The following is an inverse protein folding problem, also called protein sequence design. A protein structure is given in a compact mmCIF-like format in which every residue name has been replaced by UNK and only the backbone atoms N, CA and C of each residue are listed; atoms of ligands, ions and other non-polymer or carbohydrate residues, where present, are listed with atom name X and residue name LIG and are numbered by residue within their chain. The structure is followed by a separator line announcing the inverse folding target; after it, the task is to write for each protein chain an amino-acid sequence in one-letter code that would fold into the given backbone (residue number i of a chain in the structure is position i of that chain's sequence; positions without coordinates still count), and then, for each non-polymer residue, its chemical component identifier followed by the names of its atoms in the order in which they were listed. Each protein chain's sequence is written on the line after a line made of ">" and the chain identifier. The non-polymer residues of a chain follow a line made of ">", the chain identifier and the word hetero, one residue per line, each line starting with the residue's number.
data_IF_966488981169
#
_entry.id   IF_966488981169
#
_cell.length_a   1.000
_cell.length_b   1.000
_cell.length_c   1.000
_cell.angle_alpha   90.00
_cell.angle_beta   90.00
_cell.angle_gamma   90.00
#
_symmetry.space_group_name_H-M   'P 1'
#
loop_
_entity.id
_entity.type
_entity.pdbx_description
1 polymer ?
#
# COMPACT_ATOMS: atom_id res chain seq x y z
N UNK A 1 -18.84 6.19 -15.35
CA UNK A 1 -17.99 4.91 -15.81
C UNK A 1 -17.65 3.67 -14.89
N UNK A 2 -18.29 2.94 -14.51
CA UNK A 2 -17.89 1.97 -13.29
C UNK A 2 -16.75 1.44 -13.87
N UNK A 3 -15.58 1.12 -13.13
CA UNK A 3 -14.12 1.00 -13.65
C UNK A 3 -13.90 -0.87 -13.09
N UNK A 4 -14.98 -1.88 -13.74
CA UNK A 4 -15.13 -3.01 -13.43
C UNK A 4 -13.84 -3.58 -13.49
N UNK A 5 -13.64 -3.25 -14.90
CA UNK A 5 -11.91 -3.64 -15.01
C UNK A 5 -11.01 -3.28 -13.65
N UNK A 6 -10.42 -2.13 -13.26
CA UNK A 6 -10.02 -2.00 -12.26
C UNK A 6 -10.42 -3.18 -10.92
N UNK A 7 -11.91 -3.29 -10.51
CA UNK A 7 -12.43 -4.11 -9.36
C UNK A 7 -11.76 -5.27 -9.83
N UNK A 8 -11.66 -6.34 -10.99
CA UNK A 8 -11.24 -7.22 -11.42
C UNK A 8 -9.61 -7.12 -11.12
N UNK A 9 -8.79 -6.31 -11.75
CA UNK A 9 -7.04 -6.22 -11.18
C UNK A 9 -6.88 -6.18 -9.49
N UNK A 10 -7.69 -5.26 -8.87
CA UNK A 10 -7.98 -5.42 -7.57
C UNK A 10 -8.13 -6.45 -6.56
N UNK A 11 -9.40 -6.96 -6.93
CA UNK A 11 -10.10 -7.54 -6.20
C UNK A 11 -9.84 -8.71 -6.65
N UNK A 12 -9.91 -9.33 -7.89
CA UNK A 12 -9.96 -10.70 -8.30
C UNK A 12 -8.47 -11.35 -8.41
N UNK A 13 -7.61 -10.28 -9.27
CA UNK A 13 -6.25 -11.01 -9.15
C UNK A 13 -5.41 -10.25 -8.12
N UNK A 14 -5.61 -9.42 -7.75
CA UNK A 14 -4.65 -8.97 -6.28
C UNK A 14 -5.22 -9.37 -4.88
N UNK A 15 -6.60 -10.04 -5.10
CA UNK A 15 -7.44 -9.96 -3.31
C UNK A 15 -7.35 -8.79 -2.78
N UNK A 16 -7.50 -7.88 -3.31
CA UNK A 16 -7.92 -6.30 -2.24
C UNK A 16 -9.03 -5.43 -2.64
N UNK A 17 -9.60 -5.14 -1.51
CA UNK A 17 -10.90 -3.82 -2.28
C UNK A 17 -10.34 -3.04 -2.85
N UNK A 18 -10.82 -3.15 -4.27
CA UNK A 18 -11.05 -1.81 -4.66
C UNK A 18 -11.54 -0.11 -4.12
N UNK A 19 -12.43 -0.51 -3.54
CA UNK A 19 -12.89 0.41 -2.60
C UNK A 19 -11.84 0.93 -1.38
N UNK A 20 -11.66 0.03 -0.62
CA UNK A 20 -10.52 0.46 0.39
C UNK A 20 -9.25 0.99 -0.63
N UNK A 21 -8.91 0.60 -1.66
CA UNK A 21 -7.76 1.29 -2.38
C UNK A 21 -7.99 2.40 -2.84
N UNK A 22 -9.12 2.74 -3.81
CA UNK A 22 -9.01 4.01 -4.02
C UNK A 22 -9.61 5.10 -3.06
N UNK A 23 -10.34 5.16 -1.86
CA UNK A 23 -10.66 5.56 -0.85
C UNK A 23 -8.69 5.96 0.32
N UNK A 24 -8.12 5.27 -0.04
CA UNK A 24 -6.81 5.37 0.76
C UNK A 24 -6.01 6.16 -0.45
N UNK A 25 -5.78 5.78 -1.53
CA UNK A 25 -4.53 5.88 -2.84
C UNK A 25 -5.35 7.46 -3.24
N UNK A 26 -6.33 8.39 -3.18
CA UNK A 26 -6.76 9.39 -3.53
C UNK A 26 -6.63 10.21 -2.25
N UNK A 27 -6.73 9.70 -0.86
CA UNK A 27 -6.40 10.36 0.03
C UNK A 27 -5.18 11.02 -0.02
N UNK A 28 -4.02 9.77 -0.17
CA UNK A 28 -2.61 10.23 -0.39
C UNK A 28 -2.37 11.11 -1.44
N UNK A 29 -2.87 10.53 -2.58
CA UNK A 29 -2.39 11.76 -3.96
C UNK A 29 -2.94 13.49 -3.45
N UNK A 30 -4.16 13.28 -2.84
CA UNK A 30 -4.77 14.81 -2.68
C UNK A 30 -3.83 15.47 -1.61
N UNK A 31 -3.02 15.02 -0.45
CA UNK A 31 -2.07 15.58 0.64
C UNK A 31 -0.86 14.72 0.70
N UNK A 32 0.12 14.05 -0.37
CA UNK A 32 0.94 13.26 0.08
C UNK A 32 2.28 13.66 1.26
N UNK A 33 2.33 13.40 2.25
CA UNK A 33 3.38 13.34 3.68
C UNK A 33 2.74 14.07 4.30
N UNK A 34 1.46 14.55 4.57
CA UNK A 34 0.94 15.46 5.38
C UNK A 34 0.52 14.96 6.58
N UNK A 35 0.60 15.07 7.64
CA UNK A 35 0.07 14.74 8.65
C UNK A 35 -1.52 14.94 9.19
N UNK A 36 -2.04 13.82 9.53
CA UNK A 36 -3.11 13.75 9.96
C UNK A 36 -4.09 13.49 8.30
N UNK A 37 -3.82 13.61 7.16
CA UNK A 37 -4.28 13.98 5.81
C UNK A 37 -3.91 13.09 5.15
N UNK A 38 -2.86 12.39 4.90
CA UNK A 38 -2.11 11.08 4.11
C UNK A 38 -2.46 9.79 5.28
N UNK A 39 -3.03 9.00 4.62
CA UNK A 39 -3.18 7.65 5.67
C UNK A 39 -1.75 7.25 5.39
N UNK A 40 -0.95 7.41 4.69
CA UNK A 40 0.59 6.11 4.68
C UNK A 40 1.43 6.97 5.69
N UNK A 41 1.21 8.08 6.28
CA UNK A 41 2.00 8.56 7.20
C UNK A 41 1.70 7.95 8.73
N UNK A 42 0.17 7.72 8.72
CA UNK A 42 -0.72 7.54 9.67
C UNK A 42 -0.45 5.82 10.19
N UNK A 43 0.83 5.96 10.89
CA UNK A 43 1.04 4.63 11.23
C UNK A 43 1.14 4.42 13.10
N UNK A 44 0.91 3.52 13.63
CA UNK A 44 0.18 2.90 15.09
C UNK A 44 2.26 2.61 14.75
N UNK A 45 2.53 1.72 14.57
CA UNK A 45 4.00 1.18 14.96
C UNK A 45 5.21 1.87 14.35
N UNK A 46 5.44 1.97 13.20
CA UNK A 46 6.47 3.58 12.09
C UNK A 46 6.03 4.64 12.77
N UNK A 47 7.34 5.91 13.23
CA UNK A 47 7.73 6.58 13.35
C UNK A 47 7.75 7.42 12.03
N UNK A 48 6.74 7.48 11.23
CA UNK A 48 7.07 8.42 9.70
C UNK A 48 7.06 9.87 9.75
N UNK A 49 6.55 11.00 10.88
CA UNK A 49 6.83 11.89 11.09
C UNK A 49 7.50 12.68 11.86
N UNK A 50 7.72 13.78 12.38
CA UNK A 50 8.09 14.75 13.46
C UNK A 50 6.91 14.75 14.54
N UNK A 51 5.81 14.80 14.44
CA UNK A 51 4.65 15.50 15.03
C UNK A 51 4.48 13.58 15.05
N UNK A 52 4.18 12.60 15.02
CA UNK A 52 4.25 11.27 15.31
C UNK A 52 5.27 10.50 16.29
N UNK A 53 6.36 11.20 16.50
CA UNK A 53 7.40 11.18 17.82
C UNK A 53 6.98 11.77 18.95
N UNK A 54 6.48 12.76 18.73
CA UNK A 54 6.06 13.87 20.03
C UNK A 54 4.44 12.95 20.61
N UNK A 55 4.10 12.12 19.67
CA UNK A 55 2.68 11.64 20.50
C UNK A 55 3.43 10.46 21.18
N UNK A 56 4.32 10.06 21.01
CA UNK A 56 4.16 8.78 21.38
C UNK A 56 5.03 8.58 23.13
N UNK A 57 4.54 7.44 23.95
CA UNK A 57 5.01 7.48 24.99
C UNK A 57 5.08 6.25 25.59
N UNK A 58 5.96 6.27 26.78
CA UNK A 58 5.88 4.76 27.39
C UNK A 58 7.14 3.76 26.13
N UNK A 59 6.35 2.56 26.30
CA UNK A 59 7.00 1.69 26.05
C UNK A 59 6.76 1.88 23.89
N UNK A 60 6.01 2.20 23.50
CA UNK A 60 5.85 2.86 22.43
C UNK A 60 7.45 3.08 21.93
N UNK A 61 7.68 4.56 22.23
CA UNK A 61 8.72 5.54 22.36
C UNK A 61 10.04 4.67 22.20
N UNK A 62 10.20 3.16 23.24
CA UNK A 62 11.26 3.06 23.32
C UNK A 62 11.48 1.73 22.39
N UNK A 63 10.46 1.35 21.43
CA UNK A 63 10.47 0.16 20.28
C UNK A 63 10.59 0.92 19.56
N UNK A 64 10.18 2.35 19.11
CA UNK A 64 10.10 3.46 17.74
C UNK A 64 11.74 3.22 17.64
N UNK A 65 12.81 3.54 18.35
CA UNK A 65 14.01 3.65 18.33
C UNK A 65 15.01 2.65 17.92
N UNK A 66 14.17 1.47 17.43
CA UNK A 66 14.73 0.59 16.88
C UNK A 66 14.26 0.20 15.40
N UNK A 67 12.79 1.08 14.99
CA UNK A 67 12.27 0.73 14.02
C UNK A 67 13.17 0.92 12.59
N UNK A 68 14.13 0.93 12.78
CA UNK A 68 15.26 0.80 11.63
C UNK A 68 15.29 -0.82 11.72
N UNK A 69 15.62 -2.06 12.57
CA UNK A 69 15.53 -3.13 12.36
C UNK A 69 14.55 -3.97 11.88
N UNK A 70 13.31 -3.03 12.47
CA UNK A 70 12.09 -3.78 12.33
C UNK A 70 11.20 -2.79 10.81
N UNK A 71 11.85 -2.47 10.44
CA UNK A 71 11.36 -1.84 9.12
C UNK A 71 11.29 -2.74 8.11
N UNK A 72 12.05 -3.44 7.99
CA UNK A 72 12.12 -4.78 7.21
C UNK A 72 11.19 -5.89 7.76
N UNK A 73 11.40 -6.62 8.63
CA UNK A 73 10.16 -7.37 9.09
C UNK A 73 9.31 -6.94 8.87
N UNK A 74 8.83 -5.86 9.70
CA UNK A 74 7.26 -5.49 9.17
C UNK A 74 6.59 -5.31 7.78
N UNK A 75 7.71 -4.92 6.74
CA UNK A 75 7.10 -4.64 5.32
C UNK A 75 6.87 -6.33 4.85
N UNK A 76 7.42 -7.37 5.82
CA UNK A 76 7.03 -8.33 5.47
C UNK A 76 5.27 -8.79 5.56
N UNK A 77 4.98 -8.26 6.09
CA UNK A 77 3.78 -8.37 6.95
C UNK A 77 2.68 -7.18 6.58
N UNK A 78 3.25 -6.54 5.07
CA UNK A 78 2.26 -5.45 4.46
C UNK A 78 1.27 -6.23 3.87
N UNK A 79 1.54 -7.05 3.27
CA UNK A 79 0.53 -7.81 2.23
C UNK A 79 -0.67 -8.17 3.06
N UNK A 80 -0.65 -9.19 4.54
CA UNK A 80 -1.38 -9.12 5.21
C UNK A 80 -1.90 -7.96 5.98
N UNK A 81 -1.61 -7.02 5.96
CA UNK A 81 -2.50 -5.80 6.85
C UNK A 81 -3.48 -4.92 5.47
N UNK A 82 -2.93 -5.11 4.16
CA UNK A 82 -3.82 -4.57 3.00
C UNK A 82 -4.94 -5.58 2.84
N UNK A 83 -4.86 -6.72 3.30
CA UNK A 83 -5.81 -7.70 3.23
C UNK A 83 -6.81 -7.41 3.92
N UNK A 84 -6.39 -7.51 5.00
CA UNK A 84 -6.95 -7.16 6.59
C UNK A 84 -7.76 -5.73 6.29
N UNK A 85 -7.22 -4.77 5.99
CA UNK A 85 -7.41 -3.27 5.61
C UNK A 85 -8.95 -3.47 4.51
N UNK A 86 -8.61 -4.21 3.59
CA UNK A 86 -9.19 -4.53 2.53
C UNK A 86 -10.84 -5.31 3.17
N UNK A 87 -10.68 -6.21 3.26
CA UNK A 87 -11.81 -6.54 4.63
C UNK A 87 -12.72 -5.73 5.48
N UNK A 88 -11.69 -4.80 6.25
CA UNK A 88 -12.34 -4.03 6.96
C UNK A 88 -13.07 -2.96 6.33
N UNK A 89 -12.77 -2.83 5.02
CA UNK A 89 -13.73 -1.69 4.40
C UNK A 89 -14.90 -2.08 4.05
N UNK A 90 -15.00 -3.53 3.26
CA UNK A 90 -15.99 -4.47 2.91
C UNK A 90 -16.48 -5.02 4.26
N UNK A 91 -16.81 -5.68 5.07
CA UNK A 91 -17.02 -5.69 6.40
C UNK A 91 -17.99 -4.73 7.70
N UNK A 92 -16.89 -3.04 7.54
CA UNK A 92 -17.64 -2.58 8.85
C UNK A 92 -17.66 -1.31 8.08
N UNK A 93 -17.66 -0.76 6.75
CA UNK A 93 -17.54 0.32 6.26
C UNK A 93 -19.19 0.51 5.97
N UNK A 94 -20.21 1.40 6.18
CA UNK A 94 -20.92 1.86 5.29
C UNK A 94 -21.09 2.37 4.04
N UNK A 95 -22.40 2.09 3.12
CA UNK A 95 -22.50 2.85 2.17
C UNK A 95 -21.15 2.40 0.81
N UNK A 96 -20.60 1.38 1.15
CA UNK A 96 -19.43 0.70 0.24
C UNK A 96 -20.43 0.19 -0.94
N UNK A 97 -20.22 1.16 -2.18
CA UNK A 97 -21.07 0.13 -3.37
C UNK A 97 -19.73 -0.77 -3.98
N UNK A 98 -21.08 -1.83 -4.75
CA UNK A 98 -20.48 -2.90 -5.01
C UNK A 98 -19.89 -3.83 -4.00
N UNK A 99 -19.53 -3.88 -2.68
CA UNK A 99 -19.29 -4.83 -1.78
C UNK A 99 -19.47 -6.25 -1.86
N UNK A 100 -20.70 -6.54 -2.24
CA UNK A 100 -20.90 -7.97 -2.54
C UNK A 100 -19.88 -8.46 -3.50
N UNK A 101 -20.26 -7.81 -4.95
CA UNK A 101 -19.07 -8.35 -5.87
C UNK A 101 -17.42 -8.27 -5.44
N UNK A 102 -17.12 -7.23 -5.28
CA UNK A 102 -15.54 -7.01 -4.15
C UNK A 102 -15.61 -8.48 -3.27
N UNK A 103 -16.62 -9.07 -2.14
CA UNK A 103 -16.59 -10.10 -1.59
C UNK A 103 -16.41 -10.95 -2.09
N UNK A 104 -17.21 -11.28 -3.22
CA UNK A 104 -17.13 -12.57 -4.09
C UNK A 104 -15.87 -12.90 -4.56
N UNK A 105 -15.03 -11.60 -5.48
CA UNK A 105 -14.27 -11.54 -6.34
C UNK A 105 -12.94 -12.01 -5.26
N UNK A 106 -12.51 -11.30 -4.19
CA UNK A 106 -11.59 -11.81 -3.18
C UNK A 106 -11.78 -13.27 -2.27
N UNK A 107 -13.15 -13.49 -2.36
CA UNK A 107 -13.16 -15.37 -2.02
C UNK A 107 -13.15 -15.83 -3.40
N UNK A 108 -13.28 -15.75 -4.24
CA UNK A 108 -13.20 -16.63 -5.42
C UNK A 108 -11.61 -16.48 -5.94
N UNK A 109 -10.85 -15.98 -5.77
CA UNK A 109 -9.51 -15.56 -5.76
C UNK A 109 -8.71 -16.55 -4.75
N UNK A 110 -8.79 -16.48 -3.59
CA UNK A 110 -8.17 -17.33 -2.22
C UNK A 110 -8.66 -18.72 -2.09
N UNK A 111 -9.98 -18.55 -2.00
CA UNK A 111 -10.39 -20.19 -2.38
C UNK A 111 -10.17 -20.84 -3.71
N UNK A 112 -10.04 -20.43 -4.98
CA UNK A 112 -9.46 -21.07 -5.84
C UNK A 112 -8.16 -21.29 -5.41
N UNK A 113 -7.20 -20.65 -5.15
CA UNK A 113 -5.65 -20.78 -5.03
C UNK A 113 -5.65 -21.74 -3.89
N UNK A 114 -6.40 -21.75 -2.83
CA UNK A 114 -6.28 -22.49 -1.93
C UNK A 114 -6.72 -24.04 -2.43
N UNK A 115 -7.77 -24.17 -2.82
CA UNK A 115 -8.08 -25.55 -3.80
C UNK A 115 -6.70 -26.00 -4.32
N UNK A 116 -6.74 -25.15 -5.80
CA UNK A 116 -5.49 -25.73 -6.73
C UNK A 116 -4.03 -26.03 -5.91
N UNK A 117 -3.77 -25.20 -4.86
CA UNK A 117 -2.90 -25.64 -3.87
C UNK A 117 -2.98 -26.90 -3.06
N UNK A 118 -4.08 -26.98 -2.91
CA UNK A 118 -4.21 -28.34 -1.48
C UNK A 118 -4.34 -29.57 -2.74
N UNK A 119 -4.42 -29.25 -3.79
CA UNK A 119 -5.11 -30.71 -4.76
C UNK A 119 -3.77 -31.56 -5.72
N UNK A 120 -2.63 -30.56 -5.62
CA UNK A 120 -0.97 -30.61 -5.38
C UNK A 120 -0.03 -30.40 -4.55
N UNK A 121 0.02 -30.23 -3.58
CA UNK A 121 0.58 -30.20 -2.21
C UNK A 121 0.42 -30.64 -0.47
N UNK A 122 0.54 -31.06 0.03
CA UNK A 122 0.75 -31.50 1.23
C UNK A 122 -0.14 -29.53 1.97
N UNK A 123 -1.00 -29.97 2.96
CA UNK A 123 -1.10 -28.32 4.03
C UNK A 123 0.05 -27.92 4.19
N UNK A 124 0.84 -28.25 4.94
CA UNK A 124 2.40 -27.58 4.97
C UNK A 124 3.03 -26.62 4.54
N UNK A 125 3.15 -27.18 2.73
CA UNK A 125 3.64 -26.41 1.62
C UNK A 125 2.83 -25.57 1.48
N UNK A 126 1.31 -25.92 1.36
CA UNK A 126 -0.16 -25.26 0.80
C UNK A 126 0.46 -23.69 1.59
N UNK A 127 0.48 -24.19 3.10
CA UNK A 127 0.50 -22.88 4.00
C UNK A 127 2.12 -22.04 3.81
N UNK A 128 3.31 -22.76 3.47
CA UNK A 128 4.06 -21.88 3.68
C UNK A 128 3.91 -21.15 2.16
N UNK A 129 3.77 -21.76 0.98
CA UNK A 129 3.64 -21.35 -0.46
C UNK A 129 2.77 -19.77 -0.63
N UNK A 130 1.33 -19.88 0.78
CA UNK A 130 0.95 -18.80 0.43
C UNK A 130 1.47 -17.42 1.50
N UNK A 131 2.43 -18.16 2.87
CA UNK A 131 2.78 -17.19 3.87
C UNK A 131 4.19 -16.24 2.57
N UNK A 132 4.93 -17.27 2.02
CA UNK A 132 6.02 -16.54 0.97
C UNK A 132 5.19 -15.73 -0.14
N UNK A 133 3.68 -16.01 -0.57
CA UNK A 133 3.27 -14.99 -1.55
C UNK A 133 3.19 -13.62 -1.06
N UNK A 134 2.39 -13.73 0.29
CA UNK A 134 2.01 -12.90 1.11
C UNK A 134 3.12 -11.73 1.51
N UNK A 135 4.27 -12.35 1.55
CA UNK A 135 5.48 -11.58 2.32
C UNK A 135 5.95 -10.97 1.06
N UNK A 136 6.29 -11.61 -0.52
CA UNK A 136 6.39 -11.04 -1.35
C UNK A 136 5.94 -9.88 -2.23
N UNK A 137 4.33 -9.98 -1.97
CA UNK A 137 3.24 -9.04 -2.03
C UNK A 137 3.18 -8.02 -1.15
N UNK A 138 3.70 -7.98 -0.42
CA UNK A 138 4.22 -6.94 1.19
C UNK A 138 5.38 -6.45 1.01
N UNK A 139 6.16 -7.27 -0.01
CA UNK A 139 7.71 -5.87 -0.31
C UNK A 139 7.69 -5.51 -0.90
N UNK A 140 6.94 -6.25 -1.98
CA UNK A 140 6.80 -5.39 -3.47
C UNK A 140 6.52 -4.36 -3.70
N UNK A 141 4.56 -4.23 -3.24
CA UNK A 141 3.63 -3.15 -2.92
C UNK A 141 4.30 -2.24 -2.10
N UNK A 142 4.44 -2.83 -0.66
CA UNK A 142 4.95 -1.55 0.19
C UNK A 142 6.16 -0.79 0.40
N UNK A 143 7.40 -1.82 -0.59
CA UNK A 143 8.20 -1.30 -1.00
C UNK A 143 8.78 -0.35 -1.87
N UNK A 144 8.04 -0.68 -2.82
CA UNK A 144 7.28 0.57 -4.03
C UNK A 144 6.87 1.80 -3.26
N UNK A 145 5.84 1.93 -2.21
CA UNK A 145 5.66 3.22 -1.62
C UNK A 145 6.23 3.96 -0.85
N UNK A 146 7.17 3.09 -0.16
CA UNK A 146 7.81 2.96 1.23
C UNK A 146 9.56 3.95 0.68
N UNK A 147 10.10 3.81 -0.71
CA UNK A 147 11.61 4.16 -1.07
C UNK A 147 10.84 4.72 -1.68
N UNK A 148 9.60 5.75 -2.52
CA UNK A 148 9.50 6.97 -3.07
C UNK A 148 8.92 8.09 -1.47
N UNK A 149 8.19 7.79 -0.98
CA UNK A 149 8.02 8.82 0.00
C UNK A 149 8.88 8.68 1.62
N UNK A 150 9.04 7.85 1.55
CA UNK A 150 10.00 7.50 3.29
C UNK A 150 11.46 8.40 3.11
N UNK A 151 11.95 9.63 3.36
CA UNK A 151 12.85 10.15 3.72
C UNK A 151 12.69 11.38 2.93
N UNK A 152 11.31 11.66 1.87
CA UNK A 152 11.05 13.15 1.60
C UNK A 152 10.78 13.92 3.09
N UNK A 153 10.43 15.11 2.66
CA UNK A 153 9.90 16.15 3.89
C UNK A 153 8.44 15.80 4.18
N UNK A 154 8.21 16.13 5.50
CA UNK A 154 6.53 15.95 6.07
C UNK A 154 6.12 17.29 5.75
N UNK A 155 4.81 17.52 5.63
CA UNK A 155 4.02 18.59 5.94
C UNK A 155 3.13 18.72 7.25
N UNK A 156 3.65 19.64 7.72
CA UNK A 156 3.00 19.64 9.49
C UNK A 156 1.51 19.81 9.24
N UNK A 157 0.40 19.82 10.67
CA UNK A 157 -0.77 20.00 10.49
C UNK A 157 -0.98 21.81 10.12
N UNK A 158 -1.83 21.99 9.57
CA UNK A 158 -2.06 23.47 9.09
C UNK A 158 -1.43 24.04 8.15
N UNK A 159 -0.62 23.26 7.62
CA UNK A 159 0.68 24.06 6.49
C UNK A 159 -0.38 23.74 5.25
N UNK A 160 -0.49 24.43 4.50
CA UNK A 160 -0.78 24.20 2.97
C UNK A 160 0.35 25.00 2.30
N UNK A 161 0.23 23.78 0.75
CA UNK A 161 1.15 23.78 0.17
C UNK A 161 0.00 24.06 -1.09
N UNK A 162 0.89 24.61 -2.56
CA UNK A 162 -0.30 24.56 -3.59
C UNK A 162 0.49 22.98 -4.00
N UNK A 163 -0.52 22.78 -5.27
CA UNK A 163 -0.30 21.39 -5.92
C UNK A 163 0.86 21.03 -6.09
N UNK A 164 1.21 22.14 -7.22
CA UNK A 164 2.77 21.62 -7.36
C UNK A 164 4.27 21.22 -6.65
N UNK A 165 3.99 22.19 -6.05
CA UNK A 165 5.09 22.17 -4.24
C UNK A 165 4.65 21.12 -3.65
N UNK A 166 3.47 20.43 -3.48
CA UNK A 166 3.39 19.56 -2.43
C UNK A 166 3.39 18.14 -3.47
N UNK A 167 3.15 17.97 -4.54
CA UNK A 167 3.66 16.38 -5.33
C UNK A 167 4.67 16.43 -5.45
N UNK A 168 5.87 17.46 -5.66
CA UNK A 168 6.74 17.18 -6.31
C UNK A 168 8.04 16.57 -4.83
N UNK A 169 7.56 17.95 -3.86
CA UNK A 169 8.25 17.74 -2.64
C UNK A 169 8.20 16.27 -1.47
N UNK A 170 6.76 16.17 -2.03
CA UNK A 170 6.68 15.01 -0.99
C UNK A 170 7.08 13.79 -1.78
N UNK A 171 7.45 14.02 -2.83
CA UNK A 171 7.74 12.55 -4.00
C UNK A 171 9.14 12.64 -4.58
N UNK A 172 9.35 11.15 -4.34
CA UNK A 172 11.07 10.97 -5.39
C UNK A 172 10.61 10.28 -6.73
N UNK A 173 11.46 10.67 -7.41
CA UNK A 173 11.87 9.45 -8.96
C UNK A 173 13.07 8.78 -8.23
N UNK A 174 13.20 7.12 -8.67
CA UNK A 174 14.03 6.19 -8.17
C UNK A 174 14.74 5.79 -9.51
N UNK A 175 16.22 5.84 -9.55
CA UNK A 175 16.96 5.93 -11.04
C UNK A 175 17.84 4.81 -10.47
N UNK A 176 17.55 3.12 -10.35
CA UNK A 176 18.52 2.37 -10.08
C UNK A 176 18.72 1.07 -11.09
N UNK A 177 18.39 1.29 -12.51
CA UNK A 177 18.96 0.62 -13.69
C UNK A 177 17.68 -0.35 -13.81
N UNK A 178 17.91 -1.58 -14.86
CA UNK A 178 16.77 -1.76 -15.21
C UNK A 178 16.24 -2.95 -14.18
N UNK A 179 16.93 -3.53 -13.09
CA UNK A 179 16.28 -4.11 -12.07
C UNK A 179 15.40 -3.74 -11.57
N UNK A 180 15.76 -2.20 -10.99
CA UNK A 180 14.69 -1.53 -10.40
C UNK A 180 13.09 -1.21 -11.10
N UNK A 181 13.74 -0.88 -12.51
CA UNK A 181 12.66 -0.55 -13.11
C UNK A 181 11.50 -1.62 -13.82
N UNK A 182 12.08 -2.90 -13.42
CA UNK A 182 11.34 -4.23 -13.46
C UNK A 182 10.36 -4.23 -12.08
N UNK A 183 11.21 -4.40 -11.18
CA UNK A 183 10.54 -4.23 -9.96
C UNK A 183 9.71 -3.04 -9.48
N UNK A 184 9.48 -2.08 -9.89
CA UNK A 184 8.90 -1.08 -9.33
C UNK A 184 7.78 -1.15 -10.43
N UNK A 185 8.02 -1.43 -11.96
CA UNK A 185 6.85 -1.31 -12.84
C UNK A 185 5.98 -0.11 -13.07
N UNK A 186 7.03 0.84 -13.24
CA UNK A 186 6.55 2.22 -13.39
C UNK A 186 6.31 2.99 -12.00
N UNK A 187 6.19 2.42 -11.38
CA UNK A 187 6.29 3.22 -10.09
C UNK A 187 7.90 4.22 -9.18
N UNK A 188 8.30 3.75 -10.27
CA UNK A 188 10.18 4.30 -10.04
C UNK A 188 9.83 5.89 -10.49
N UNK A 189 8.51 6.53 -11.56
CA UNK A 189 8.13 8.23 -11.78
C UNK A 189 7.28 8.33 -10.76
N UNK A 190 7.49 8.52 -9.42
CA UNK A 190 6.34 8.78 -8.54
C UNK A 190 6.01 10.13 -8.92
N UNK A 191 6.35 11.18 -9.00
CA UNK A 191 6.38 12.63 -9.23
C UNK A 191 5.53 12.45 -10.90
N UNK A 192 5.71 11.99 -11.96
CA UNK A 192 4.73 11.85 -13.23
C UNK A 192 3.48 11.30 -12.41
N UNK A 193 3.38 10.68 -11.58
CA UNK A 193 2.03 9.67 -10.97
C UNK A 193 1.21 10.59 -10.39
N UNK A 194 1.93 11.23 -9.45
CA UNK A 194 1.19 12.42 -8.49
C UNK A 194 0.85 13.43 -9.50
N UNK A 195 1.60 14.06 -10.56
CA UNK A 195 1.19 15.11 -11.23
C UNK A 195 0.40 14.78 -11.91
N UNK A 196 -0.01 13.84 -12.45
CA UNK A 196 -0.78 12.89 -13.70
C UNK A 196 -1.66 11.54 -13.60
N UNK A 197 -2.33 11.27 -12.26
CA UNK A 197 -2.57 10.10 -11.63
C UNK A 197 -3.62 9.44 -12.33
N UNK A 198 -3.77 9.78 -13.69
CA UNK A 198 -5.12 9.24 -14.63
C UNK A 198 -4.00 8.52 -15.99
N UNK A 199 -2.68 9.26 -16.25
CA UNK A 199 -2.05 8.65 -17.24
C UNK A 199 -1.51 7.21 -16.56
N UNK A 200 -1.22 6.02 -17.55
CA UNK A 200 -1.04 5.30 -17.51
C UNK A 200 0.53 5.32 -16.78
N UNK A 201 0.92 4.41 -16.19
CA UNK A 201 2.56 4.38 -15.62
C UNK A 201 3.70 4.58 -16.56
N UNK A 202 4.74 5.58 -17.01
CA UNK A 202 5.37 4.80 -17.86
C UNK A 202 5.61 3.11 -17.77
N UNK A 203 5.54 1.93 -18.20
CA UNK A 203 5.97 0.82 -17.86
C UNK A 203 7.11 0.88 -19.01
N UNK A 204 8.23 -0.30 -18.97
CA UNK A 204 8.96 -0.19 -20.09
C UNK A 204 8.96 -0.77 -21.11
N UNK A 205 9.35 0.26 -22.08
CA UNK A 205 10.08 0.35 -23.62
C UNK A 205 11.72 -0.84 -23.03
#
# INVERSE_FOLDING_TARGET
>A
MERMDSRCISALLMGLSYSWWMAKHNSHHANPNKEDADPDVHSTVLVLTPGATIRRRGFPAEISRFQRWFFLPLLCFEGLNLHVASLKMLLFTSGVRHRIVELLMIIARHSALAVFLLAYLPPGKTLAFLGVQLVVFGVMLGGAFALNHIGMPTVPRGVHLDFLRRQVLMSRNISDGPLIRFLMDGLQYQLEHHLFPIIPAPTTA
#
